data_IF_971267998693
#
_entry.id   IF_971267998693
#
_cell.length_a   1.000
_cell.length_b   1.000
_cell.length_c   1.000
_cell.angle_alpha   90.00
_cell.angle_beta   90.00
_cell.angle_gamma   90.00
#
_symmetry.space_group_name_H-M   'P 1'
#
loop_
_entity.id
_entity.type
_entity.pdbx_description
1 polymer ?
#
# COMPACT_ATOMS: atom_id res chain seq x y z
N UNK A 1 8.66 -12.85 -10.31
CA UNK A 1 8.69 -12.89 -8.79
C UNK A 1 8.18 -11.64 -8.42
N UNK A 2 7.33 -11.20 -7.44
CA UNK A 2 7.06 -10.39 -7.04
C UNK A 2 7.82 -9.87 -5.62
N UNK A 3 8.30 -8.80 -5.94
CA UNK A 3 9.15 -8.26 -4.51
C UNK A 3 8.36 -7.01 -4.31
N UNK A 4 7.66 -6.88 -2.61
CA UNK A 4 7.38 -6.07 -2.25
C UNK A 4 8.30 -5.33 -0.80
N UNK A 5 8.29 -3.55 -1.25
CA UNK A 5 8.90 -3.09 0.27
C UNK A 5 7.72 -2.26 0.68
N UNK A 6 8.58 -2.65 2.52
CA UNK A 6 6.77 -1.62 3.28
C UNK A 6 7.10 -2.34 4.75
N UNK A 7 6.64 -1.81 5.90
CA UNK A 7 6.86 -2.18 7.07
C UNK A 7 5.17 -2.65 7.05
N UNK A 8 4.84 -3.91 7.91
CA UNK A 8 3.94 -4.23 8.32
C UNK A 8 2.66 -3.36 9.01
N UNK A 9 2.98 -2.68 9.71
CA UNK A 9 2.74 -1.65 10.98
C UNK A 9 2.06 -0.73 9.62
N UNK A 10 2.30 -0.07 8.60
CA UNK A 10 1.68 1.21 7.48
C UNK A 10 0.26 0.30 6.71
N UNK A 11 -0.56 1.03 6.84
CA UNK A 11 -2.02 0.68 6.36
C UNK A 11 -2.26 0.64 5.08
N UNK A 12 -1.47 1.56 4.16
CA UNK A 12 -0.64 1.09 2.97
C UNK A 12 -0.43 -0.42 2.36
N UNK A 13 0.40 -0.30 3.18
CA UNK A 13 1.15 -1.52 2.65
C UNK A 13 0.50 -2.56 2.73
N UNK A 14 -0.30 -2.80 4.21
CA UNK A 14 -0.99 -3.76 4.37
C UNK A 14 -2.13 -4.39 3.45
N UNK A 15 -2.58 -2.85 2.54
CA UNK A 15 -3.48 -3.53 1.42
C UNK A 15 -3.22 -4.46 0.59
N UNK A 16 -1.57 -3.83 0.09
CA UNK A 16 -0.67 -4.85 -0.94
C UNK A 16 -0.76 -6.12 -0.88
N UNK A 17 0.09 -6.21 1.05
CA UNK A 17 0.20 -7.60 1.32
C UNK A 17 -0.84 -8.26 1.14
N UNK A 18 -2.32 -8.04 2.11
CA UNK A 18 -3.58 -8.78 1.76
C UNK A 18 -4.16 -9.02 0.33
N UNK A 19 -3.98 -7.98 -0.51
CA UNK A 19 -4.16 -8.39 -2.11
C UNK A 19 -3.44 -9.71 -2.51
N UNK A 20 -2.15 -9.76 -2.33
CA UNK A 20 -1.00 -10.65 -2.37
C UNK A 20 -1.47 -12.40 -1.90
N UNK A 21 -2.09 -12.13 -0.28
CA UNK A 21 -2.52 -13.09 0.02
C UNK A 21 -4.15 -13.85 -0.30
N UNK A 22 -4.49 -12.56 -0.64
CA UNK A 22 -6.22 -13.41 -1.02
C UNK A 22 -6.23 -13.68 -2.04
N UNK A 23 -4.82 -13.46 -3.19
CA UNK A 23 -4.87 -13.58 -4.69
C UNK A 23 -3.10 -15.46 -4.85
N UNK A 24 -3.41 -15.75 -3.24
CA UNK A 24 -2.12 -16.82 -3.30
C UNK A 24 -0.91 -16.43 -4.19
N UNK A 25 -0.34 -15.24 -4.41
CA UNK A 25 0.65 -14.75 -5.03
C UNK A 25 2.25 -14.79 -4.10
N UNK A 26 2.73 -15.53 -4.39
CA UNK A 26 4.35 -15.48 -3.53
C UNK A 26 4.93 -14.67 -3.93
N UNK A 27 5.36 -14.03 -2.77
CA UNK A 27 6.46 -12.60 -2.95
C UNK A 27 7.42 -12.29 -1.65
N UNK A 28 8.47 -12.09 -2.19
CA UNK A 28 9.51 -11.24 -1.16
C UNK A 28 8.97 -10.28 -0.59
N UNK A 29 8.83 -10.03 0.49
CA UNK A 29 9.13 -9.09 1.50
C UNK A 29 10.35 -8.58 1.66
N UNK A 30 10.50 -7.15 1.39
CA UNK A 30 11.70 -6.40 2.13
C UNK A 30 10.97 -5.17 3.01
N UNK A 31 11.69 -5.18 4.26
CA UNK A 31 10.84 -4.31 5.36
C UNK A 31 11.62 -3.16 4.77
N UNK A 32 11.17 -1.90 5.08
CA UNK A 32 11.56 -0.52 4.49
C UNK A 32 10.23 0.56 5.47
N UNK A 33 10.66 1.74 5.58
CA UNK A 33 9.84 2.86 6.52
C UNK A 33 10.36 3.13 7.37
N UNK A 34 9.75 4.31 7.96
CA UNK A 34 10.22 4.39 9.63
C UNK A 34 11.58 4.01 9.98
N UNK A 35 11.77 3.05 10.79
CA UNK A 35 12.48 2.64 12.04
C UNK A 35 13.62 1.66 10.95
N UNK A 36 13.10 1.41 9.72
CA UNK A 36 13.93 0.19 9.14
C UNK A 36 14.38 0.62 7.76
N UNK A 37 14.56 2.29 7.97
CA UNK A 37 15.13 3.01 6.74
C UNK A 37 14.71 2.35 5.49
N UNK A 38 15.64 2.34 4.42
CA UNK A 38 15.92 2.13 2.83
C UNK A 38 14.96 2.81 2.42
N UNK A 39 13.68 3.42 2.55
CA UNK A 39 12.67 4.43 1.57
C UNK A 39 13.42 6.04 1.19
N UNK A 40 14.61 6.10 1.68
CA UNK A 40 15.14 7.08 1.46
C UNK A 40 16.98 7.30 1.17
N UNK A 41 16.96 5.84 0.80
CA UNK A 41 18.59 5.46 0.07
C UNK A 41 18.42 5.77 -1.73
N UNK A 42 19.39 6.38 -2.21
CA UNK A 42 19.43 6.92 -3.56
C UNK A 42 18.67 5.70 -4.73
N UNK A 43 19.36 4.81 -4.36
CA UNK A 43 18.63 3.59 -5.26
C UNK A 43 16.88 3.13 -4.74
N UNK A 44 16.35 3.38 -3.87
CA UNK A 44 15.18 3.35 -3.45
C UNK A 44 14.49 4.76 -3.81
N UNK A 45 14.88 5.74 -4.32
CA UNK A 45 13.99 7.00 -4.52
C UNK A 45 14.85 7.16 -5.99
N UNK A 46 15.33 6.08 -6.76
CA UNK A 46 15.37 5.79 -8.72
C UNK A 46 14.14 5.15 -9.30
N UNK A 47 13.37 4.18 -7.35
CA UNK A 47 12.47 3.51 -8.41
C UNK A 47 10.81 4.11 -7.31
N UNK A 48 11.14 4.62 -6.35
CA UNK A 48 9.46 5.82 -6.01
C UNK A 48 10.53 7.08 -5.73
N UNK A 49 10.47 8.06 -6.27
CA UNK A 49 10.95 9.38 -5.74
C UNK A 49 10.20 9.99 -4.69
N UNK A 50 9.08 9.84 -4.33
CA UNK A 50 8.13 10.18 -3.05
C UNK A 50 9.01 9.66 -1.62
N UNK A 51 9.84 8.77 -1.99
CA UNK A 51 10.38 8.18 -0.64
C UNK A 51 9.65 7.24 0.12
N UNK A 52 8.36 6.60 -0.12
CA UNK A 52 7.12 6.01 0.44
C UNK A 52 7.30 4.73 0.36
N UNK A 53 6.54 4.48 1.38
CA UNK A 53 6.14 2.41 1.31
C UNK A 53 4.61 2.50 0.88
N UNK A 54 4.22 1.46 0.30
CA UNK A 54 4.39 0.57 -0.41
C UNK A 54 5.04 0.82 -1.86
N UNK A 55 6.10 0.34 -2.15
CA UNK A 55 6.70 -0.33 -3.59
C UNK A 55 6.63 -1.50 -4.15
N UNK A 56 6.19 -1.74 -5.30
CA UNK A 56 6.28 -3.21 -5.66
C UNK A 56 6.75 -3.35 -6.99
N UNK A 57 7.68 -4.37 -6.78
CA UNK A 57 8.64 -4.76 -8.55
C UNK A 57 7.87 -5.71 -8.79
N UNK A 58 7.55 -6.26 -9.93
CA UNK A 58 6.59 -7.31 -10.65
C UNK A 58 7.54 -7.70 -11.94
N UNK A 59 8.86 -9.05 -11.20
CA UNK A 59 9.58 -9.03 -12.36
C UNK A 59 8.73 -10.24 -13.62
N UNK A 60 7.80 -10.11 -13.55
CA UNK A 60 6.83 -11.11 -14.88
C UNK A 60 6.70 -9.91 -15.85
N UNK A 61 6.22 -8.99 -15.33
CA UNK A 61 5.63 -7.64 -16.05
C UNK A 61 6.90 -6.40 -16.33
N UNK A 62 7.60 -6.35 -15.51
CA UNK A 62 8.79 -5.31 -15.35
C UNK A 62 8.07 -4.50 -14.55
N UNK A 63 7.10 -4.51 -13.67
CA UNK A 63 6.42 -3.18 -13.77
C UNK A 63 7.06 -3.04 -11.96
N UNK A 64 7.40 -1.77 -12.43
CA UNK A 64 7.86 -0.98 -10.98
C UNK A 64 6.94 -0.12 -10.20
N UNK A 65 5.97 -0.08 -9.50
CA UNK A 65 4.77 0.60 -9.14
C UNK A 65 4.92 1.08 -7.61
N UNK A 66 5.01 2.49 -7.05
CA UNK A 66 4.28 2.91 -6.37
C UNK A 66 2.66 3.44 -6.26
N UNK A 67 2.09 4.06 -5.07
CA UNK A 67 0.80 3.97 -4.83
C UNK A 67 0.09 2.77 -4.71
N UNK A 68 -0.43 2.37 -3.37
CA UNK A 68 -0.70 1.24 -2.67
C UNK A 68 -2.11 1.07 -3.29
N UNK A 69 -3.39 1.82 -3.62
CA UNK A 69 -4.02 1.45 -4.36
C UNK A 69 -4.30 1.00 -5.69
N UNK A 70 -2.99 1.55 -6.67
CA UNK A 70 -2.42 1.68 -7.87
C UNK A 70 -2.00 -0.07 -8.04
N UNK A 71 -1.30 -0.08 -7.34
CA UNK A 71 -0.94 -2.06 -6.76
C UNK A 71 -1.76 -2.35 -6.77
N UNK A 72 -3.06 -2.35 -5.81
CA UNK A 72 -3.97 -3.22 -6.03
C UNK A 72 -4.49 -3.22 -7.27
N UNK A 73 -5.06 -2.54 -7.78
CA UNK A 73 -5.48 -2.74 -9.18
C UNK A 73 -5.03 -3.06 -9.91
N UNK A 74 -3.64 -3.06 -10.06
CA UNK A 74 -2.30 -3.65 -10.64
C UNK A 74 -2.64 -5.48 -10.22
N UNK A 75 -2.53 -5.63 -9.59
CA UNK A 75 -2.30 -7.24 -9.36
C UNK A 75 -4.12 -7.71 -9.26
N UNK A 76 -5.19 -6.62 -8.92
CA UNK A 76 -5.98 -7.59 -9.45
C UNK A 76 -6.46 -7.71 -10.55
N UNK A 77 -5.99 -6.97 -11.57
CA UNK A 77 -6.32 -6.60 -13.64
C UNK A 77 -5.42 -7.41 -13.56
N UNK A 78 -4.07 -8.17 -13.27
CA UNK A 78 -3.20 -9.01 -13.92
C UNK A 78 -3.56 -10.09 -13.10
N UNK A 79 -3.73 -10.39 -12.15
CA UNK A 79 -3.42 -11.81 -11.47
C UNK A 79 -5.23 -12.39 -11.23
N UNK A 80 -6.02 -11.33 -10.62
CA UNK A 80 -7.09 -11.57 -9.75
C UNK A 80 -8.85 -11.41 -10.85
N UNK A 81 -8.12 -12.18 -12.12
CA UNK A 81 -9.69 -12.22 -12.72
C UNK A 81 -10.73 -13.26 -12.36
N UNK A 82 -11.87 -12.95 -11.98
CA UNK A 82 -12.80 -13.83 -11.96
C UNK A 82 -12.84 -14.15 -10.31
N UNK A 83 -11.75 -13.11 -10.03
CA UNK A 83 -11.57 -13.37 -7.87
C UNK A 83 -11.98 -11.74 -7.66
N UNK A 84 -11.14 -11.18 -8.00
CA UNK A 84 -10.75 -9.49 -7.13
C UNK A 84 -11.33 -8.33 -9.01
N UNK A 85 -10.81 -8.60 -9.73
CA UNK A 85 -11.46 -7.89 -10.55
C UNK A 85 -12.61 -7.70 -11.22
N UNK A 86 -13.42 -6.64 -11.43
CA UNK A 86 -14.61 -6.78 -11.99
C UNK A 86 -14.41 -6.10 -13.42
N UNK A 87 -14.91 -6.95 -14.33
CA UNK A 87 -14.41 -6.19 -15.89
C UNK A 87 -15.33 -5.43 -16.38
N UNK A 88 -16.93 -5.06 -15.92
CA UNK A 88 -17.52 -4.27 -16.23
C UNK A 88 -17.18 -2.68 -15.58
N UNK A 89 -16.57 -1.86 -16.61
CA UNK A 89 -15.89 -0.32 -16.05
C UNK A 89 -17.11 0.50 -14.82
N UNK A 90 -18.19 0.22 -15.62
CA UNK A 90 -19.38 0.87 -14.55
C UNK A 90 -19.64 0.36 -13.49
N UNK A 91 -19.45 -0.86 -12.80
CA UNK A 91 -19.33 -1.78 -12.44
C UNK A 91 -18.16 -1.62 -11.13
N UNK A 92 -17.37 -1.65 -12.17
CA UNK A 92 -15.84 -1.42 -11.13
C UNK A 92 -15.89 -0.22 -10.59
N UNK A 93 -16.13 1.19 -11.05
CA UNK A 93 -15.93 2.41 -11.09
C UNK A 93 -16.93 2.33 -9.53
N UNK A 94 -18.15 1.85 -9.24
CA UNK A 94 -18.72 1.95 -8.15
C UNK A 94 -17.73 1.45 -6.72
N UNK A 95 -17.16 0.25 -7.06
CA UNK A 95 -16.18 0.21 -6.06
C UNK A 95 -15.44 0.88 -5.82
N UNK A 96 -14.35 1.07 -7.26
CA UNK A 96 -12.75 1.78 -7.31
C UNK A 96 -12.94 3.27 -7.03
N UNK A 97 -14.32 4.16 -6.28
CA UNK A 97 -14.38 5.10 -5.82
C UNK A 97 -14.08 5.40 -4.45
N UNK A 98 -14.73 3.79 -4.02
CA UNK A 98 -14.03 3.71 -2.01
C UNK A 98 -12.57 3.83 -1.99
N UNK A 99 -11.54 3.48 -2.91
CA UNK A 99 -10.40 3.28 -3.10
C UNK A 99 -9.80 4.29 -2.77
N UNK A 100 -10.44 5.26 -3.53
CA UNK A 100 -9.83 7.14 -3.67
C UNK A 100 -10.40 7.53 -2.86
N UNK A 101 -11.62 7.34 -2.24
CA UNK A 101 -12.15 8.02 -0.83
C UNK A 101 -11.60 8.07 0.40
N UNK A 102 -10.92 6.57 0.45
CA UNK A 102 -10.52 5.83 1.46
C UNK A 102 -8.93 6.52 1.83
N UNK A 103 -7.96 7.03 0.39
CA UNK A 103 -6.68 7.86 0.66
C UNK A 103 -7.00 9.55 0.80
N UNK A 104 -8.11 10.05 0.43
CA UNK A 104 -8.47 11.25 -0.10
C UNK A 104 -8.68 12.02 0.98
N UNK A 105 -9.98 10.90 1.70
CA UNK A 105 -11.17 11.82 2.81
C UNK A 105 -11.05 10.86 4.05
N UNK A 106 -10.94 9.49 3.86
CA UNK A 106 -10.89 9.07 5.63
C UNK A 106 -9.42 8.60 5.74
N UNK A 107 -7.97 8.35 5.03
CA UNK A 107 -7.11 8.66 5.90
C UNK A 107 -6.45 9.74 6.48
N UNK A 108 -6.90 11.21 6.37
CA UNK A 108 -6.19 12.16 6.25
C UNK A 108 -7.08 12.24 8.24
N UNK A 109 -7.88 11.95 8.45
CA UNK A 109 -8.34 12.00 9.58
C UNK A 109 -8.37 10.61 10.19
N UNK A 110 -8.46 9.67 9.92
CA UNK A 110 -7.36 8.65 10.28
C UNK A 110 -6.69 8.77 11.15
N UNK A 111 -5.02 9.60 10.17
CA UNK A 111 -4.34 9.80 10.43
C UNK A 111 -3.98 10.75 12.26
N UNK A 112 -5.10 11.13 11.87
CA UNK A 112 -4.62 12.59 13.54
C UNK A 112 -4.99 11.50 14.33
N UNK A 113 -5.74 10.66 14.63
CA UNK A 113 -6.17 9.66 15.61
C UNK A 113 -4.97 8.78 15.82
N UNK A 114 -4.27 8.30 14.41
CA UNK A 114 -3.45 7.36 14.70
C UNK A 114 -2.41 8.18 15.46
N UNK A 115 -2.03 9.20 14.87
CA UNK A 115 -0.12 9.48 15.43
C UNK A 115 -0.74 9.87 17.14
N UNK A 116 -2.16 10.97 17.32
CA UNK A 116 -1.85 11.50 18.78
C UNK A 116 -1.96 10.31 19.74
N UNK A 117 -3.12 8.95 19.27
CA UNK A 117 -3.52 8.35 20.31
C UNK A 117 -3.04 6.98 20.20
N UNK A 118 -1.72 6.18 19.14
CA UNK A 118 -1.25 4.67 18.72
C UNK A 118 0.33 5.50 18.45
N UNK A 119 0.50 6.81 18.07
CA UNK A 119 2.24 6.72 17.63
C UNK A 119 2.60 7.46 18.71
N UNK A 120 1.89 8.39 19.01
CA UNK A 120 2.56 9.41 20.04
C UNK A 120 2.65 8.29 21.70
N UNK A 121 3.94 8.64 22.48
CA UNK A 121 3.92 7.88 23.92
C UNK A 121 2.71 8.56 24.42
N UNK A 122 2.07 7.41 25.35
CA UNK A 122 1.28 7.71 26.10
C UNK A 122 1.13 8.91 27.26
N UNK A 123 2.49 8.97 28.31
CA UNK A 123 2.89 10.19 28.60
C UNK A 123 3.18 11.22 27.94
N UNK A 124 3.20 11.70 26.32
CA UNK A 124 3.33 12.66 25.78
C UNK A 124 1.55 12.94 25.22
N UNK A 125 0.77 12.31 25.22
CA UNK A 125 -0.59 12.44 25.04
C UNK A 125 -1.17 13.78 25.60
N UNK A 126 -1.66 14.60 25.02
CA UNK A 126 -2.73 15.84 25.38
C UNK A 126 -3.78 15.34 25.78
N UNK A 127 -4.70 14.76 27.20
CA UNK A 127 -5.18 13.68 27.82
C UNK A 127 -6.28 15.48 28.43
N UNK A 128 -7.29 15.38 28.37
CA UNK A 128 -8.41 16.39 29.54
C UNK A 128 -7.66 15.53 30.98
#
# INVERSE_FOLDING_TARGET
MITLWGRNNSTNVKKVLWTLEELDLPFNQIMAGMAFGVNKDADYLAMNPNGLVPLLRDDETDATLWESNTIVRYLAAQYGQGRLWVENPARRAQGEKWMDWANQTLSPTHRVILMGLIRKPEAERDEP
#
